data_IF_793996333342
#
_entry.id   IF_793996333342
#
_cell.length_a   1.000
_cell.length_b   1.000
_cell.length_c   1.000
_cell.angle_alpha   90.00
_cell.angle_beta   90.00
_cell.angle_gamma   90.00
#
_symmetry.space_group_name_H-M   'P 1'
#
loop_
_entity.id
_entity.type
_entity.pdbx_description
1 polymer ?
#
# COMPACT_ATOMS: atom_id res chain seq x y z
N UNK A 1 -1.50 -12.96 1.75
CA UNK A 1 -1.89 -12.11 0.63
C UNK A 1 -3.38 -11.70 1.57
N UNK A 2 -3.30 -10.47 1.83
CA UNK A 2 -4.58 -9.85 2.39
C UNK A 2 -4.85 -8.68 1.44
N UNK A 3 -5.64 -8.59 0.96
CA UNK A 3 -6.24 -7.43 0.06
C UNK A 3 -7.47 -6.53 0.88
N UNK A 4 -7.44 -5.78 1.86
CA UNK A 4 -8.87 -5.21 2.39
C UNK A 4 -9.18 -4.44 1.15
N UNK A 5 -10.72 -4.54 1.32
CA UNK A 5 -11.55 -3.78 0.36
C UNK A 5 -11.62 -2.44 0.29
N UNK A 6 -11.42 -1.91 1.25
CA UNK A 6 -11.44 -0.45 1.64
C UNK A 6 -10.48 0.04 1.01
N UNK A 7 -9.70 -0.44 -0.14
CA UNK A 7 -7.99 0.26 -0.45
C UNK A 7 -8.40 0.29 -2.10
N UNK A 8 -7.60 0.99 -2.89
CA UNK A 8 -7.68 0.99 -3.94
C UNK A 8 -5.79 0.65 -4.55
N UNK A 9 -5.75 -0.14 -5.84
CA UNK A 9 -4.91 -0.48 -5.94
C UNK A 9 -3.84 0.00 -7.14
N UNK A 10 -2.55 -0.20 -7.37
CA UNK A 10 -2.06 0.17 -8.60
C UNK A 10 -1.39 -0.97 -9.33
N UNK A 11 -0.56 -1.23 -10.29
CA UNK A 11 -0.38 -2.22 -10.85
C UNK A 11 1.31 -2.29 -10.02
N UNK A 12 2.10 -1.01 -9.34
CA UNK A 12 3.16 -0.81 -8.95
C UNK A 12 3.28 -1.54 -7.44
N UNK A 13 2.27 -2.02 -7.20
CA UNK A 13 1.98 -2.66 -6.10
C UNK A 13 2.40 -1.72 -4.72
N UNK A 14 1.57 -0.56 -4.66
CA UNK A 14 0.83 0.14 -3.67
C UNK A 14 -0.44 0.52 -3.88
N UNK A 15 -1.19 0.55 -2.56
CA UNK A 15 -2.15 0.80 -2.26
C UNK A 15 -2.37 2.22 -1.81
N UNK A 16 -4.00 2.74 -1.91
CA UNK A 16 -4.20 4.22 -1.77
C UNK A 16 -5.33 3.87 -0.96
N UNK A 17 -5.27 4.95 0.58
CA UNK A 17 -6.33 5.11 1.53
C UNK A 17 -7.10 6.19 0.96
N UNK A 18 -8.37 6.36 1.26
CA UNK A 18 -8.93 7.79 1.12
C UNK A 18 -9.57 8.45 2.52
N UNK A 19 -9.35 9.78 2.53
CA UNK A 19 -9.71 10.19 4.12
C UNK A 19 -10.54 11.29 3.22
N UNK A 20 -11.46 11.46 4.70
CA UNK A 20 -12.54 12.59 4.35
C UNK A 20 -12.10 14.08 4.29
N UNK A 21 -10.82 14.06 4.43
CA UNK A 21 -10.31 15.72 4.24
C UNK A 21 -9.74 15.67 2.88
N UNK A 22 -9.96 15.18 1.54
CA UNK A 22 -9.55 15.15 0.18
C UNK A 22 -8.32 14.69 0.61
N UNK A 23 -7.65 13.95 1.47
CA UNK A 23 -6.14 13.65 1.27
C UNK A 23 -6.55 12.03 1.08
N UNK A 24 -5.18 11.27 0.94
CA UNK A 24 -4.43 9.62 0.82
C UNK A 24 -3.65 9.40 1.52
N UNK A 25 -3.78 7.96 1.89
CA UNK A 25 -2.96 7.51 2.47
C UNK A 25 -2.14 6.73 1.62
N UNK A 26 -0.73 6.55 0.96
CA UNK A 26 -0.20 5.68 -0.15
C UNK A 26 0.69 4.81 1.25
N UNK A 27 1.09 3.45 0.51
CA UNK A 27 2.12 2.55 1.15
C UNK A 27 2.26 1.48 0.10
N UNK A 28 3.09 0.46 0.21
CA UNK A 28 3.00 -0.59 -0.55
C UNK A 28 2.03 -2.26 -0.10
N UNK A 29 1.89 -2.76 -1.03
CA UNK A 29 0.92 -3.95 -0.33
C UNK A 29 1.94 -4.89 0.34
N UNK A 30 1.24 -6.02 0.95
CA UNK A 30 1.38 -6.80 1.71
C UNK A 30 2.65 -7.88 0.65
N UNK A 31 2.41 -7.97 -0.42
CA UNK A 31 3.36 -8.35 -1.25
C UNK A 31 4.33 -8.07 -1.92
N UNK A 32 4.25 -6.52 -2.17
CA UNK A 32 5.59 -5.90 -2.36
C UNK A 32 6.65 -5.71 -1.08
N UNK A 33 6.23 -5.88 0.32
CA UNK A 33 7.32 -6.03 1.34
C UNK A 33 7.68 -6.83 1.30
N UNK A 34 6.91 -8.54 0.93
CA UNK A 34 7.52 -9.33 1.22
C UNK A 34 8.48 -9.57 0.13
N UNK A 35 8.42 -9.29 -0.80
CA UNK A 35 9.32 -9.51 -1.99
C UNK A 35 10.60 -8.60 -1.83
N UNK A 36 10.79 -7.04 -1.15
CA UNK A 36 11.85 -6.14 -0.68
C UNK A 36 12.20 -6.65 0.37
N UNK A 37 12.24 -7.70 1.33
CA UNK A 37 12.63 -8.22 2.37
C UNK A 37 12.47 -7.38 3.50
N UNK A 38 13.49 -7.25 4.37
CA UNK A 38 13.71 -5.98 5.56
C UNK A 38 14.08 -5.15 4.73
N UNK A 39 13.27 -3.87 5.18
CA UNK A 39 13.35 -2.35 4.46
C UNK A 39 14.36 -1.86 5.54
N UNK A 40 15.67 -1.19 5.09
CA UNK A 40 16.59 -0.88 5.57
C UNK A 40 16.48 0.73 5.98
N UNK A 41 16.12 1.78 4.87
CA UNK A 41 15.59 3.26 4.73
C UNK A 41 14.40 3.45 3.88
N UNK A 42 14.01 4.33 4.25
CA UNK A 42 12.41 5.12 3.13
C UNK A 42 12.90 6.24 3.05
#
# INVERSE_FOLDING_TARGET
>A
MNFPDNLKYTKEHEWIKLLDDNTVVVGITDHAQGELGDVVYV
#
